data_IF_084468905620
#
_entry.id   IF_084468905620
#
_cell.length_a   1.000
_cell.length_b   1.000
_cell.length_c   1.000
_cell.angle_alpha   90.00
_cell.angle_beta   90.00
_cell.angle_gamma   90.00
#
_symmetry.space_group_name_H-M   'P 1'
#
loop_
_entity.id
_entity.type
_entity.pdbx_description
1 polymer ?
#
# COMPACT_ATOMS: atom_id res chain seq x y z
N UNK A 1 -3.55 -5.44 -0.57
CA UNK A 1 -2.18 -6.39 -1.00
C UNK A 1 -1.36 -6.11 -0.31
N UNK A 2 -0.31 -6.39 0.28
CA UNK A 2 0.80 -6.12 0.85
C UNK A 2 2.19 -6.66 0.28
N UNK A 3 3.33 -6.32 0.17
CA UNK A 3 4.51 -7.54 -0.43
C UNK A 3 5.71 -7.61 0.98
N UNK A 4 6.60 -8.48 0.71
CA UNK A 4 7.28 -9.11 2.14
C UNK A 4 8.83 -8.53 1.12
N UNK A 5 9.61 -7.67 2.07
CA UNK A 5 10.76 -6.59 1.41
C UNK A 5 11.22 -7.07 2.56
N UNK A 6 13.05 -7.33 2.12
CA UNK A 6 14.02 -7.33 3.03
C UNK A 6 14.46 -5.79 3.14
N UNK A 7 14.68 -5.72 4.36
CA UNK A 7 15.70 -4.09 4.43
C UNK A 7 16.69 -4.40 5.19
N UNK A 8 18.09 -4.08 4.24
CA UNK A 8 19.23 -4.42 4.93
C UNK A 8 19.33 -3.26 6.11
N UNK A 9 19.11 -2.39 6.50
CA UNK A 9 19.40 -1.51 7.50
C UNK A 9 18.75 -2.47 8.82
N UNK A 10 17.47 -2.98 8.48
CA UNK A 10 17.05 -3.88 10.00
C UNK A 10 17.15 -4.92 10.14
N UNK A 11 18.07 -5.92 8.85
CA UNK A 11 18.28 -7.05 9.16
C UNK A 11 17.46 -8.16 8.79
N UNK A 12 16.21 -7.79 8.63
CA UNK A 12 14.96 -8.16 8.43
C UNK A 12 14.03 -8.19 7.35
N UNK A 13 13.07 -8.81 7.45
CA UNK A 13 12.05 -9.07 6.18
C UNK A 13 10.52 -8.40 6.76
N UNK A 14 10.26 -7.37 6.29
CA UNK A 14 8.72 -6.50 6.73
C UNK A 14 7.93 -6.89 5.98
N UNK A 15 6.46 -6.36 6.52
CA UNK A 15 5.53 -6.52 5.82
C UNK A 15 4.91 -5.01 5.37
N UNK A 16 5.05 -5.10 4.20
CA UNK A 16 5.02 -3.51 3.46
C UNK A 16 3.97 -2.95 2.53
N UNK A 17 3.32 -2.11 2.53
CA UNK A 17 2.50 -1.72 1.46
C UNK A 17 3.36 -1.65 0.11
N UNK A 18 2.98 -1.52 -0.82
CA UNK A 18 3.56 -1.66 -2.25
C UNK A 18 4.16 0.05 -2.15
N UNK A 19 5.59 0.35 -2.31
CA UNK A 19 6.05 1.72 -2.79
C UNK A 19 7.53 2.01 -3.10
N UNK A 20 7.63 2.64 -4.25
CA UNK A 20 8.91 3.14 -4.66
C UNK A 20 9.16 4.67 -4.57
N UNK A 21 10.52 5.11 -5.84
CA UNK A 21 10.21 6.61 -5.57
C UNK A 21 10.07 7.31 -6.00
N UNK A 22 9.28 8.57 -6.19
CA UNK A 22 9.10 9.12 -7.26
C UNK A 22 10.11 9.98 -8.20
N UNK A 23 9.85 9.33 -9.30
CA UNK A 23 10.73 10.03 -10.61
C UNK A 23 10.81 11.79 -10.59
N UNK A 24 12.07 12.22 -11.07
CA UNK A 24 12.14 13.85 -10.94
C UNK A 24 10.82 14.42 -11.99
N UNK A 25 9.78 14.94 -11.11
CA UNK A 25 8.33 15.72 -11.57
C UNK A 25 7.40 14.35 -12.26
N UNK A 26 7.39 13.50 -11.51
CA UNK A 26 6.41 12.20 -11.81
C UNK A 26 5.16 12.91 -10.52
N UNK A 27 4.22 12.36 -11.32
CA UNK A 27 2.73 12.98 -10.47
C UNK A 27 2.71 11.35 -9.14
N UNK A 28 2.68 11.97 -8.58
CA UNK A 28 2.97 10.64 -7.42
C UNK A 28 1.70 9.70 -7.23
N UNK A 29 0.41 9.61 -8.09
CA UNK A 29 -0.14 9.10 -8.48
C UNK A 29 -0.07 8.03 -9.67
N UNK A 30 0.53 8.79 -10.59
CA UNK A 30 1.45 7.71 -11.56
C UNK A 30 2.39 7.13 -10.76
N UNK A 31 3.16 7.37 -10.07
CA UNK A 31 4.63 6.58 -9.20
C UNK A 31 3.63 5.24 -8.56
N UNK A 32 1.90 5.87 -7.69
CA UNK A 32 1.65 4.79 -7.06
C UNK A 32 1.16 3.71 -8.20
N UNK A 33 0.71 4.05 -9.25
CA UNK A 33 -0.01 2.96 -10.28
C UNK A 33 1.14 2.54 -10.84
N UNK A 34 2.25 2.89 -11.43
CA UNK A 34 3.54 1.82 -11.81
C UNK A 34 4.04 0.88 -11.00
N UNK A 35 4.39 1.58 -9.54
CA UNK A 35 4.62 0.70 -8.28
C UNK A 35 3.99 -0.62 -8.11
N UNK A 36 2.55 -0.42 -8.63
CA UNK A 36 1.17 -1.37 -7.81
C UNK A 36 1.15 -2.54 -9.00
N UNK A 37 1.62 -1.79 -10.52
CA UNK A 37 2.47 -3.05 -11.50
C UNK A 37 3.28 -3.34 -11.25
N UNK A 38 4.49 -2.98 -11.26
CA UNK A 38 5.77 -3.50 -11.02
C UNK A 38 5.75 -4.63 -9.94
N UNK A 39 5.40 -4.03 -8.50
CA UNK A 39 5.65 -5.16 -7.53
C UNK A 39 4.53 -5.93 -7.42
N UNK A 40 2.79 -5.94 -7.21
CA UNK A 40 2.09 -6.42 -6.94
C UNK A 40 1.56 -7.59 -8.88
N UNK A 41 1.79 -7.13 -9.66
CA UNK A 41 1.48 -7.20 -11.26
C UNK A 41 0.00 -7.04 -11.16
N UNK A 42 -0.63 -5.71 -10.68
CA UNK A 42 -2.02 -5.37 -10.86
C UNK A 42 -1.88 -4.03 -11.50
N UNK A 43 -3.01 -3.87 -11.84
CA UNK A 43 -2.85 -2.53 -13.26
C UNK A 43 -4.57 -2.21 -12.88
N UNK A 44 -4.87 -1.51 -13.88
CA UNK A 44 -6.17 -0.82 -13.88
C UNK A 44 -7.21 0.07 -12.92
N UNK A 45 -8.06 -0.02 -12.24
CA UNK A 45 -9.00 0.47 -11.47
C UNK A 45 -8.97 2.30 -10.80
N UNK A 46 -8.95 2.19 -10.00
CA UNK A 46 -9.08 3.43 -9.25
C UNK A 46 -8.03 3.65 -8.32
N UNK A 47 -7.28 4.73 -8.13
CA UNK A 47 -6.72 5.16 -7.00
C UNK A 47 -6.99 6.23 -6.21
N UNK A 48 -7.54 6.08 -5.34
CA UNK A 48 -8.23 6.83 -4.12
C UNK A 48 -7.18 7.69 -3.23
N UNK A 49 -6.51 8.69 -3.25
CA UNK A 49 -5.35 9.52 -2.47
C UNK A 49 -5.82 9.39 -1.05
N UNK A 50 -5.30 8.90 -0.47
CA UNK A 50 -5.47 9.10 1.63
C UNK A 50 -5.03 9.81 2.12
N UNK A 51 -3.57 9.75 2.32
CA UNK A 51 -2.88 11.25 2.86
C UNK A 51 -1.51 11.18 2.24
N UNK A 52 -0.66 12.49 2.76
CA UNK A 52 0.71 12.67 2.40
C UNK A 52 1.07 12.80 3.90
N UNK A 53 2.32 12.18 4.40
CA UNK A 53 3.06 12.90 5.48
C UNK A 53 4.32 12.31 5.70
N UNK A 54 5.24 13.05 6.28
CA UNK A 54 6.74 13.14 6.23
C UNK A 54 6.99 12.01 7.33
N UNK A 55 8.04 11.26 6.49
CA UNK A 55 8.64 9.75 7.19
C UNK A 55 9.18 10.21 8.92
N UNK A 56 10.02 10.65 8.68
CA UNK A 56 10.63 11.67 9.96
C UNK A 56 10.97 12.44 10.35
N UNK A 57 9.97 13.76 10.32
CA UNK A 57 10.49 15.33 10.53
C UNK A 57 11.39 16.04 11.19
N UNK A 58 12.18 15.19 12.34
CA UNK A 58 13.70 15.09 12.85
C UNK A 58 14.81 14.68 12.18
N UNK A 59 14.80 14.13 10.79
CA UNK A 59 15.85 13.41 10.65
C UNK A 59 15.76 13.77 8.82
N UNK A 60 14.77 13.63 7.78
CA UNK A 60 14.55 13.98 6.93
C UNK A 60 13.30 14.55 6.26
N UNK A 61 13.24 15.01 5.03
CA UNK A 61 11.95 15.64 4.24
C UNK A 61 11.20 15.25 3.18
N UNK A 62 11.35 13.32 4.02
CA UNK A 62 10.71 12.84 2.79
C UNK A 62 9.29 12.77 3.14
N UNK A 63 8.45 12.79 1.69
CA UNK A 63 7.12 12.60 2.22
C UNK A 63 6.94 11.74 0.99
N UNK A 64 5.78 10.75 1.68
CA UNK A 64 4.92 9.52 1.03
C UNK A 64 3.52 10.37 0.86
N UNK A 65 3.12 9.84 -0.20
CA UNK A 65 1.31 9.98 -0.37
C UNK A 65 1.13 8.47 -1.11
N UNK A 66 0.08 8.27 -0.22
CA UNK A 66 -0.07 7.32 0.31
C UNK A 66 -1.65 6.91 -0.97
N UNK A 67 -1.92 6.17 -1.51
CA UNK A 67 -3.24 5.47 -2.42
C UNK A 67 -4.07 4.32 -2.13
N UNK A 68 -5.21 4.30 -2.09
CA UNK A 68 -6.40 3.17 -1.83
C UNK A 68 -6.54 2.57 -3.51
N UNK A 69 -5.99 1.93 -3.70
CA UNK A 69 -6.12 0.77 -4.97
C UNK A 69 -7.70 -0.02 -4.74
N UNK A 70 -8.42 0.76 -5.68
CA UNK A 70 -9.75 -0.88 -6.00
C UNK A 70 -9.62 -0.49 -7.40
N UNK A 71 -10.79 -1.94 -7.55
CA UNK A 71 -11.48 -2.47 -8.35
C UNK A 71 -10.36 -2.53 -9.93
N UNK A 72 -8.78 -3.07 -9.45
CA UNK A 72 -7.71 -3.33 -10.01
C UNK A 72 -7.94 -4.85 -10.54
N UNK A 73 -6.96 -4.68 -11.58
CA UNK A 73 -7.18 -6.67 -12.46
C UNK A 73 -5.72 -6.83 -11.96
N UNK A 74 -5.86 -8.57 -11.36
CA UNK A 74 -3.99 -8.83 -11.70
C UNK A 74 -3.65 -9.33 -13.20
N UNK A 75 -2.85 -8.88 -13.68
CA UNK A 75 -1.98 -10.13 -14.41
C UNK A 75 -1.22 -11.19 -14.21
N UNK A 76 -1.38 -12.48 -15.01
CA UNK A 76 -0.38 -13.29 -14.99
C UNK A 76 0.70 -12.65 -14.76
N UNK A 77 1.85 -12.73 -14.30
CA UNK A 77 3.10 -12.08 -14.27
C UNK A 77 3.91 -13.04 -15.60
N UNK A 78 4.25 -12.18 -16.21
CA UNK A 78 5.82 -13.13 -17.41
C UNK A 78 6.76 -12.65 -17.18
N UNK A 79 7.31 -12.78 -15.95
CA UNK A 79 8.84 -11.87 -15.68
C UNK A 79 9.51 -12.77 -14.80
N UNK A 80 10.67 -12.82 -15.25
CA UNK A 80 12.05 -12.99 -14.76
C UNK A 80 12.33 -13.74 -13.28
N UNK A 81 12.90 -14.70 -13.13
CA UNK A 81 12.95 -15.41 -11.39
C UNK A 81 13.64 -14.80 -10.75
N UNK A 82 13.92 -13.24 -10.74
CA UNK A 82 14.85 -12.76 -9.47
C UNK A 82 14.14 -11.20 -9.20
N UNK A 83 13.13 -10.89 -9.76
CA UNK A 83 12.78 -9.49 -9.20
C UNK A 83 11.43 -9.78 -8.94
N UNK A 84 10.91 -10.74 -8.38
CA UNK A 84 9.16 -10.32 -7.49
C UNK A 84 9.70 -10.46 -5.84
N UNK A 85 9.35 -9.44 -5.23
CA UNK A 85 8.80 -9.23 -3.87
C UNK A 85 7.54 -10.26 -3.95
N UNK A 86 8.05 -10.62 -2.56
CA UNK A 86 6.76 -12.00 -2.09
C UNK A 86 5.38 -11.28 -1.61
N UNK A 87 4.32 -11.20 -2.86
CA UNK A 87 2.98 -10.88 -2.05
C UNK A 87 2.22 -11.60 -1.48
N UNK A 88 1.80 -10.90 0.21
CA UNK A 88 1.04 -11.29 0.91
C UNK A 88 0.01 -11.12 0.80
N UNK A 89 -1.10 -11.75 0.68
CA UNK A 89 -2.46 -11.24 1.00
C UNK A 89 -3.05 -11.05 2.29
N UNK A 90 -3.37 -9.85 3.11
CA UNK A 90 -3.94 -9.60 3.99
C UNK A 90 -5.46 -9.38 3.88
N UNK A 91 -6.13 -10.25 4.97
CA UNK A 91 -7.66 -9.51 4.76
C UNK A 91 -7.32 -8.13 5.48
N UNK A 92 -8.34 -7.45 5.36
CA UNK A 92 -8.52 -5.87 5.90
C UNK A 92 -9.09 -6.38 7.12
N UNK A 93 -10.40 -6.59 7.85
CA UNK A 93 -10.37 -7.27 8.98
C UNK A 93 -9.35 -7.71 10.22
N UNK A 94 -8.10 -8.34 9.51
CA UNK A 94 -7.37 -9.12 10.53
C UNK A 94 -5.78 -7.97 10.76
N UNK A 95 -6.00 -6.58 9.87
CA UNK A 95 -4.96 -5.85 9.87
C UNK A 95 -4.77 -5.11 11.39
N UNK A 96 -5.97 -4.89 12.16
CA UNK A 96 -5.70 -4.28 13.79
C UNK A 96 -4.65 -5.70 14.37
N UNK A 97 -4.90 -6.92 14.31
CA UNK A 97 -4.22 -7.79 14.95
C UNK A 97 -2.81 -7.70 14.51
N UNK A 98 -2.47 -7.26 13.15
CA UNK A 98 -1.35 -8.48 12.81
C UNK A 98 -0.29 -6.29 13.34
N UNK A 99 -1.14 -5.36 13.22
CA UNK A 99 -0.55 -4.19 14.27
C UNK A 99 -0.25 -4.68 15.15
N UNK A 100 -1.02 -4.69 16.06
CA UNK A 100 -1.28 -4.68 17.44
C UNK A 100 0.00 -5.81 17.76
N UNK A 101 0.11 -6.94 17.64
CA UNK A 101 1.20 -8.08 17.52
C UNK A 101 2.72 -8.24 17.07
N UNK A 102 2.46 -6.83 16.05
CA UNK A 102 4.31 -6.60 15.86
C UNK A 102 4.40 -6.98 14.45
N UNK A 103 3.52 -7.89 14.01
CA UNK A 103 3.78 -8.56 12.26
C UNK A 103 3.93 -7.81 11.47
N UNK A 104 3.25 -6.29 11.71
CA UNK A 104 3.81 -5.01 10.86
C UNK A 104 4.26 -4.00 11.48
N UNK A 105 5.33 -3.74 11.00
CA UNK A 105 6.47 -2.61 11.55
C UNK A 105 6.72 -1.07 11.09
N UNK A 106 6.35 -0.86 9.70
CA UNK A 106 6.37 -0.30 9.09
C UNK A 106 5.18 1.05 8.87
N UNK A 107 5.66 2.09 9.32
CA UNK A 107 4.76 3.28 9.32
C UNK A 107 3.73 3.39 8.41
N UNK A 108 4.03 3.39 6.95
CA UNK A 108 3.40 3.70 5.87
C UNK A 108 2.35 2.64 5.64
N UNK A 109 2.99 1.32 5.81
CA UNK A 109 1.42 0.29 6.14
C UNK A 109 0.84 0.06 7.29
N UNK A 110 1.06 0.54 8.56
CA UNK A 110 0.02 0.93 9.64
C UNK A 110 -1.32 1.58 8.91
N UNK A 111 -0.64 3.53 8.71
CA UNK A 111 -1.10 3.87 8.25
C UNK A 111 -2.02 3.80 7.22
N UNK A 112 -1.53 3.49 6.24
CA UNK A 112 -2.57 2.58 5.02
C UNK A 112 -3.66 1.68 5.21
N UNK A 113 -3.46 0.58 6.12
CA UNK A 113 -4.78 -0.12 6.29
C UNK A 113 -5.15 0.21 6.89
N UNK A 114 -5.44 1.12 8.12
CA UNK A 114 -6.05 1.58 9.01
C UNK A 114 -7.43 2.95 8.12
N UNK A 115 -6.17 3.59 7.49
CA UNK A 115 -7.41 4.57 6.23
C UNK A 115 -7.75 3.76 5.58
N UNK A 116 -7.85 2.85 5.40
CA UNK A 116 -8.40 2.34 3.94
C UNK A 116 -9.52 1.39 4.49
N UNK A 117 -9.56 0.73 5.73
CA UNK A 117 -10.25 0.23 6.35
C UNK A 117 -11.37 1.11 6.64
N UNK A 118 -11.08 2.55 7.54
CA UNK A 118 -12.16 3.36 7.84
C UNK A 118 -12.74 4.16 6.56
N UNK A 119 -11.86 4.65 5.85
CA UNK A 119 -12.21 4.77 3.87
C UNK A 119 -13.87 3.76 3.62
N UNK A 120 -13.60 2.41 3.59
CA UNK A 120 -14.18 1.37 3.54
C UNK A 120 -15.40 1.18 4.48
N UNK A 121 -15.13 1.73 5.37
CA UNK A 121 -16.51 1.13 6.06
C UNK A 121 -17.22 2.90 5.70
N UNK A 122 -16.88 3.62 5.64
CA UNK A 122 -17.46 5.11 5.61
C UNK A 122 -18.63 4.63 4.09
N UNK A 123 -18.00 4.22 2.59
CA UNK A 123 -17.98 4.14 2.02
C UNK A 123 -19.57 3.11 1.58
N UNK A 124 -19.75 1.81 2.24
CA UNK A 124 -20.38 1.31 2.22
C UNK A 124 -21.80 1.51 3.39
N UNK A 125 -21.76 2.31 3.90
CA UNK A 125 -22.67 3.20 4.32
C UNK A 125 -23.23 4.37 3.91
N UNK A 126 -22.35 4.58 3.53
CA UNK A 126 -23.13 5.44 2.25
C UNK A 126 -24.25 4.83 1.16
N UNK A 127 -23.45 3.75 0.66
CA UNK A 127 -23.86 2.69 -0.56
C UNK A 127 -25.18 2.16 0.37
N UNK A 128 -25.72 2.03 1.45
CA UNK A 128 -26.62 1.13 2.34
C UNK A 128 -27.68 2.72 2.48
N UNK A 129 -27.58 3.83 2.42
CA UNK A 129 -28.34 4.69 2.78
C UNK A 129 -28.88 5.26 1.53
N UNK A 130 -28.47 5.45 0.49
CA UNK A 130 -28.38 5.36 -1.12
C UNK A 130 -29.48 4.93 -1.46
N UNK A 131 -29.99 3.45 -1.10
CA UNK A 131 -31.00 2.46 -1.55
C UNK A 131 -31.80 2.52 -0.59
N UNK A 132 -31.98 3.41 0.18
CA UNK A 132 -33.94 3.58 1.06
C UNK A 132 -34.27 4.49 0.65
#
# INVERSE_FOLDING_TARGET
MLVKQFRYPLGSTLLEIPAGKLGKGEDPRDCAARELKEEIGAEGGRLIHLVEFYTSPGFCDEILYLYLALDFEKKENNLDDDEFLEVFELKLTDAPSFIENGKIKDAKTIIGLLLARDYLKRDAKIGEKSKK
#
